data_IF_069973433112
#
_entry.id   IF_069973433112
#
_cell.length_a   1.000
_cell.length_b   1.000
_cell.length_c   1.000
_cell.angle_alpha   90.00
_cell.angle_beta   90.00
_cell.angle_gamma   90.00
#
_symmetry.space_group_name_H-M   'P 1'
#
loop_
_entity.id
_entity.type
_entity.pdbx_description
1 polymer ?
#
# COMPACT_ATOMS: atom_id res chain seq x y z
N UNK A 1 36.24 40.85 16.72
CA UNK A 1 36.33 39.43 16.83
C UNK A 1 36.03 38.44 17.20
N UNK A 2 35.07 37.57 15.72
CA UNK A 2 34.64 36.78 16.37
C UNK A 2 35.40 35.80 16.59
N UNK A 3 35.47 35.13 18.31
CA UNK A 3 35.65 33.86 18.68
C UNK A 3 35.97 32.97 18.08
N UNK A 4 37.00 32.30 17.69
CA UNK A 4 37.22 31.19 16.61
C UNK A 4 36.29 29.98 17.15
N UNK A 5 34.97 29.12 16.72
CA UNK A 5 34.59 28.44 17.68
C UNK A 5 35.87 26.80 17.44
N UNK A 6 36.36 26.53 18.41
CA UNK A 6 36.63 25.34 18.79
C UNK A 6 36.13 24.15 18.40
N UNK A 7 36.05 24.05 17.35
CA UNK A 7 35.68 23.21 16.41
C UNK A 7 36.63 21.60 16.95
N UNK A 8 36.00 21.11 18.03
CA UNK A 8 36.90 20.02 17.93
C UNK A 8 37.19 19.08 16.65
N UNK A 9 38.33 18.94 16.60
CA UNK A 9 37.86 18.12 15.05
C UNK A 9 37.18 16.65 15.08
N UNK A 10 37.29 16.25 15.89
CA UNK A 10 36.77 14.53 15.92
C UNK A 10 34.71 15.11 15.60
N UNK A 11 34.03 16.65 16.36
CA UNK A 11 33.28 16.62 16.16
C UNK A 11 32.74 17.16 14.84
N UNK A 12 33.64 17.94 14.11
CA UNK A 12 33.92 18.40 12.83
C UNK A 12 33.52 17.04 11.86
N UNK A 13 34.38 16.21 12.41
CA UNK A 13 34.68 14.66 11.00
C UNK A 13 33.31 13.99 11.02
N UNK A 14 32.52 14.04 12.22
CA UNK A 14 31.67 13.25 12.86
C UNK A 14 29.98 14.02 11.95
N UNK A 15 30.12 15.38 11.95
CA UNK A 15 29.40 16.12 11.42
C UNK A 15 29.43 16.15 9.75
N UNK A 16 30.54 16.41 9.53
CA UNK A 16 30.66 15.88 7.94
C UNK A 16 30.86 14.47 7.29
N UNK A 17 30.90 13.62 8.36
CA UNK A 17 30.29 12.03 7.93
C UNK A 17 28.62 11.99 8.61
N UNK A 18 28.38 12.45 8.72
CA UNK A 18 26.24 12.53 9.14
C UNK A 18 25.99 13.41 7.88
N UNK A 19 26.94 14.33 7.15
CA UNK A 19 26.45 15.25 6.38
C UNK A 19 26.39 14.92 5.14
N UNK A 20 27.23 13.51 5.36
CA UNK A 20 27.57 12.99 3.98
C UNK A 20 26.98 11.58 3.67
N UNK A 21 26.29 11.03 4.76
CA UNK A 21 25.51 10.08 4.98
C UNK A 21 23.63 10.46 4.81
N UNK A 22 24.03 11.98 5.03
CA UNK A 22 21.98 12.15 4.87
C UNK A 22 22.25 12.58 2.80
N UNK A 23 23.72 13.66 2.59
CA UNK A 23 23.59 13.53 1.48
C UNK A 23 23.30 12.26 0.38
N UNK A 24 23.76 11.19 1.09
CA UNK A 24 23.61 9.48 0.42
C UNK A 24 22.29 9.37 0.47
N UNK A 25 22.05 9.40 1.53
CA UNK A 25 20.38 8.43 2.15
C UNK A 25 19.24 9.49 0.82
N UNK A 26 19.84 10.91 0.97
CA UNK A 26 19.01 12.06 -0.22
C UNK A 26 18.88 11.66 -1.30
N UNK A 27 20.67 11.28 -2.20
CA UNK A 27 20.28 10.13 -3.09
C UNK A 27 19.51 9.23 -3.87
N UNK A 28 19.75 8.38 -2.73
CA UNK A 28 19.49 7.21 -2.88
C UNK A 28 17.85 7.24 -2.96
N UNK A 29 17.23 8.24 -2.16
CA UNK A 29 15.64 8.60 -2.51
C UNK A 29 15.15 9.07 -3.66
N UNK A 30 15.95 10.06 -4.38
CA UNK A 30 16.29 10.50 -6.05
C UNK A 30 16.07 9.58 -6.51
N UNK A 31 17.29 8.52 -6.21
CA UNK A 31 17.29 7.24 -7.62
C UNK A 31 16.18 6.53 -7.72
N UNK A 32 15.67 6.14 -6.01
CA UNK A 32 13.70 5.09 -6.43
C UNK A 32 13.13 6.40 -7.00
N UNK A 33 13.42 7.23 -6.27
CA UNK A 33 12.10 8.39 -7.44
C UNK A 33 12.02 8.26 -8.94
N UNK A 34 13.58 8.35 -9.26
CA UNK A 34 13.95 8.81 -10.52
C UNK A 34 13.57 7.16 -11.46
N UNK A 35 14.25 6.29 -11.01
CA UNK A 35 13.86 4.71 -11.59
C UNK A 35 12.12 4.48 -11.40
N UNK A 36 11.31 5.00 -10.46
CA UNK A 36 9.85 5.06 -10.46
C UNK A 36 9.34 5.65 -11.67
N UNK A 37 9.78 7.16 -11.91
CA UNK A 37 9.43 7.69 -12.53
C UNK A 37 9.83 7.55 -14.48
N UNK A 38 11.22 6.92 -14.48
CA UNK A 38 11.27 6.40 -16.06
C UNK A 38 10.95 5.32 -16.33
N UNK A 39 9.91 4.00 -15.24
CA UNK A 39 9.35 3.43 -15.46
C UNK A 39 8.04 3.26 -16.42
N UNK A 40 7.38 4.71 -16.41
CA UNK A 40 6.54 5.33 -17.12
C UNK A 40 6.81 5.90 -18.37
N UNK A 41 5.92 5.41 -19.36
CA UNK A 41 6.13 5.57 -20.83
C UNK A 41 6.00 7.05 -21.29
N UNK A 42 6.88 7.65 -21.71
CA UNK A 42 6.78 8.84 -21.98
C UNK A 42 5.76 9.53 -23.37
N UNK A 43 5.50 8.22 -24.33
CA UNK A 43 4.83 8.26 -25.75
C UNK A 43 3.15 7.86 -25.06
N UNK A 44 3.17 7.12 -23.56
CA UNK A 44 1.46 7.56 -23.94
C UNK A 44 1.01 8.67 -23.04
N UNK A 45 2.05 9.15 -21.96
CA UNK A 45 1.66 10.16 -21.28
C UNK A 45 1.65 11.69 -22.79
N UNK A 46 2.24 11.53 -23.52
CA UNK A 46 2.38 12.72 -24.63
C UNK A 46 0.95 12.31 -25.19
N UNK A 47 1.29 11.30 -25.84
CA UNK A 47 -0.57 10.76 -26.27
C UNK A 47 -1.94 11.05 -26.03
N UNK A 48 -1.98 11.29 -24.56
CA UNK A 48 -2.64 11.59 -23.56
C UNK A 48 -3.13 13.12 -23.47
N UNK A 49 -1.61 13.83 -23.79
CA UNK A 49 -1.28 15.41 -23.79
C UNK A 49 -2.16 15.51 -25.22
N UNK A 50 -1.88 15.09 -26.11
CA UNK A 50 -1.79 15.24 -27.30
C UNK A 50 -3.60 14.95 -27.80
N UNK A 51 -4.46 13.84 -27.00
CA UNK A 51 -5.59 13.64 -27.09
C UNK A 51 -6.35 14.91 -26.21
N UNK A 52 -5.90 15.23 -25.47
CA UNK A 52 -6.71 16.13 -24.50
C UNK A 52 -6.29 17.66 -25.33
N UNK A 53 -5.26 18.10 -26.27
CA UNK A 53 -5.25 19.51 -26.42
C UNK A 53 -5.85 19.06 -28.03
N UNK A 54 -6.00 17.72 -28.78
CA UNK A 54 -7.04 17.95 -29.80
C UNK A 54 -8.72 18.31 -29.46
N UNK A 55 -9.13 17.69 -28.42
CA UNK A 55 -10.47 17.97 -27.85
C UNK A 55 -9.99 19.87 -27.94
N UNK A 56 -9.67 20.44 -26.85
CA UNK A 56 -9.33 22.21 -27.08
C UNK A 56 -9.39 22.55 -28.19
N UNK A 57 -8.42 21.85 -28.62
CA UNK A 57 -8.34 22.93 -30.25
C UNK A 57 -9.56 22.59 -31.26
N UNK A 58 -10.09 21.54 -31.05
CA UNK A 58 -11.55 20.82 -31.86
C UNK A 58 -12.54 21.49 -31.70
N UNK A 59 -12.45 23.03 -30.75
CA UNK A 59 -13.48 23.77 -30.22
C UNK A 59 -14.01 23.47 -29.11
N UNK A 60 -13.97 22.07 -28.47
CA UNK A 60 -14.55 22.31 -27.11
C UNK A 60 -13.84 22.75 -26.12
N UNK A 61 -13.89 23.76 -24.99
CA UNK A 61 -13.74 23.57 -23.70
C UNK A 61 -13.14 22.51 -23.34
N UNK A 62 -12.32 22.94 -22.56
CA UNK A 62 -11.75 21.51 -21.58
C UNK A 62 -12.50 21.73 -20.44
N UNK A 63 -12.90 20.56 -19.68
CA UNK A 63 -13.24 20.38 -18.64
C UNK A 63 -12.59 21.28 -17.30
N UNK A 64 -12.59 22.30 -16.22
CA UNK A 64 -11.68 22.00 -15.08
C UNK A 64 -10.95 20.99 -15.10
N UNK A 65 -11.77 19.77 -14.67
CA UNK A 65 -10.80 18.56 -14.84
C UNK A 65 -9.93 18.25 -15.56
N UNK A 66 -9.85 18.73 -17.03
CA UNK A 66 -9.30 18.39 -17.49
C UNK A 66 -8.11 19.22 -17.84
N UNK A 67 -8.38 20.71 -17.65
CA UNK A 67 -7.25 21.29 -17.71
C UNK A 67 -6.37 20.96 -16.64
N UNK A 68 -7.05 20.25 -15.65
CA UNK A 68 -5.89 20.00 -14.26
C UNK A 68 -5.00 18.60 -14.98
N UNK A 69 -6.01 17.62 -14.88
CA UNK A 69 -5.41 16.65 -15.74
C UNK A 69 -4.55 17.01 -16.99
N UNK A 70 -4.76 17.97 -17.58
CA UNK A 70 -3.82 18.53 -18.51
C UNK A 70 -2.14 18.73 -18.35
N UNK A 71 -2.43 19.64 -17.19
CA UNK A 71 -0.87 20.94 -16.36
C UNK A 71 -0.45 19.62 -15.42
N UNK A 72 -1.25 18.42 -14.99
CA UNK A 72 -0.89 17.19 -14.65
C UNK A 72 0.52 16.29 -15.24
N UNK A 73 -0.39 15.93 -16.59
CA UNK A 73 0.32 15.11 -17.15
C UNK A 73 1.49 16.17 -17.98
N UNK A 74 1.71 16.96 -18.28
CA UNK A 74 2.53 17.89 -18.84
C UNK A 74 3.98 17.97 -17.35
N UNK A 75 3.67 18.29 -16.01
CA UNK A 75 4.22 18.34 -15.55
C UNK A 75 5.33 16.76 -15.04
N UNK A 76 4.37 15.68 -15.61
CA UNK A 76 4.54 14.25 -15.22
C UNK A 76 5.96 13.92 -16.61
N UNK A 77 5.22 14.36 -17.33
CA UNK A 77 6.12 14.09 -18.80
C UNK A 77 7.50 14.95 -18.31
N UNK A 78 7.74 15.77 -18.10
CA UNK A 78 8.72 16.49 -17.72
C UNK A 78 9.72 15.79 -16.70
N UNK A 79 8.74 15.19 -15.80
CA UNK A 79 9.23 14.69 -14.76
C UNK A 79 10.33 13.12 -15.14
N UNK A 80 9.61 12.67 -16.31
CA UNK A 80 9.47 11.18 -16.79
C UNK A 80 11.17 11.37 -17.61
N UNK A 81 11.46 12.61 -18.08
CA UNK A 81 12.36 12.62 -18.98
C UNK A 81 13.44 13.12 -18.31
N UNK A 82 13.08 14.14 -17.59
CA UNK A 82 14.45 13.83 -16.54
C UNK A 82 15.38 12.81 -15.99
N UNK A 83 14.14 12.09 -15.11
CA UNK A 83 14.58 10.92 -14.43
C UNK A 83 15.12 9.98 -15.48
N UNK A 84 14.87 10.19 -16.55
CA UNK A 84 15.25 9.34 -17.92
C UNK A 84 16.70 9.62 -18.06
N UNK A 85 16.48 10.73 -18.31
CA UNK A 85 18.02 11.59 -18.49
C UNK A 85 18.97 11.37 -17.38
N UNK A 86 18.51 11.45 -16.80
CA UNK A 86 19.33 10.81 -14.61
C UNK A 86 19.76 9.27 -14.70
N UNK A 87 19.09 8.84 -15.60
CA UNK A 87 19.33 7.20 -15.15
C UNK A 87 20.32 6.58 -16.80
N UNK A 88 19.77 7.75 -17.42
CA UNK A 88 20.80 7.40 -19.37
C UNK A 88 20.71 6.04 -19.48
N UNK A 89 21.12 5.31 -19.81
CA UNK A 89 21.55 3.62 -20.67
C UNK A 89 20.27 2.97 -19.76
N UNK A 90 20.85 2.92 -18.57
CA UNK A 90 19.48 2.56 -17.22
C UNK A 90 18.26 2.50 -17.21
N UNK A 91 17.57 3.46 -18.10
CA UNK A 91 16.07 3.65 -18.48
C UNK A 91 15.29 2.28 -19.15
N UNK A 92 14.22 2.05 -18.30
CA UNK A 92 13.42 1.17 -19.08
C UNK A 92 13.19 1.39 -20.34
N UNK A 93 13.46 1.04 -21.75
CA UNK A 93 13.35 1.13 -23.30
C UNK A 93 11.76 0.49 -23.76
N UNK A 94 10.91 1.77 -24.16
CA UNK A 94 9.49 1.30 -24.15
C UNK A 94 9.28 0.48 -26.18
N UNK A 95 10.05 -0.03 -26.27
CA UNK A 95 10.14 0.00 -27.90
C UNK A 95 8.95 -1.62 -27.56
N UNK A 96 8.45 -1.24 -28.91
CA UNK A 96 7.81 -2.69 -29.61
C UNK A 96 8.45 -3.65 -29.55
N UNK A 97 8.52 -4.77 -28.75
CA UNK A 97 9.13 -5.76 -28.92
C UNK A 97 8.38 -6.31 -30.34
N UNK A 98 9.55 -6.78 -31.27
CA UNK A 98 9.04 -7.03 -32.45
C UNK A 98 8.91 -8.97 -31.97
N UNK A 99 7.60 -9.50 -32.24
CA UNK A 99 7.91 -10.65 -32.45
C UNK A 99 8.67 -11.56 -32.77
N UNK A 100 9.10 -12.10 -31.28
CA UNK A 100 10.42 -13.12 -31.99
C UNK A 100 11.59 -13.28 -30.64
N UNK A 101 12.01 -12.48 -29.96
CA UNK A 101 12.80 -12.25 -29.15
C UNK A 101 12.40 -12.55 -27.89
N UNK A 102 12.95 -13.84 -27.44
CA UNK A 102 12.15 -14.83 -25.88
C UNK A 102 13.57 -13.67 -24.74
N UNK A 103 12.54 -12.64 -24.37
CA UNK A 103 13.30 -12.26 -23.22
C UNK A 103 12.96 -13.00 -21.94
N UNK A 104 13.88 -12.83 -21.20
CA UNK A 104 13.90 -14.17 -20.02
C UNK A 104 12.06 -13.91 -19.09
N UNK A 105 11.38 -14.88 -19.69
CA UNK A 105 10.36 -15.02 -19.43
C UNK A 105 10.62 -14.77 -17.68
N UNK A 106 9.96 -14.43 -16.72
CA UNK A 106 9.81 -14.55 -15.37
C UNK A 106 9.38 -16.18 -15.61
N UNK A 107 10.33 -17.17 -14.98
CA UNK A 107 10.50 -18.38 -14.98
C UNK A 107 8.91 -18.84 -13.62
N UNK A 108 8.49 -19.35 -14.54
CA UNK A 108 7.12 -20.13 -13.65
C UNK A 108 5.78 -19.35 -14.43
N UNK A 109 5.35 -18.84 -15.99
CA UNK A 109 4.41 -18.44 -16.09
C UNK A 109 4.68 -19.40 -17.47
N UNK A 110 4.60 -20.67 -17.57
CA UNK A 110 4.21 -21.65 -18.63
C UNK A 110 2.47 -20.43 -19.28
N UNK A 111 2.73 -20.39 -20.56
CA UNK A 111 1.44 -19.96 -21.34
C UNK A 111 0.45 -21.07 -21.23
N UNK A 112 -0.68 -21.15 -20.40
CA UNK A 112 -1.60 -22.28 -20.24
C UNK A 112 -2.69 -21.86 -21.91
N UNK A 113 -1.97 -22.57 -22.89
CA UNK A 113 -2.26 -22.46 -24.16
C UNK A 113 -1.40 -22.75 -25.63
N UNK A 114 -0.08 -23.57 -24.94
CA UNK A 114 0.74 -23.77 -25.84
C UNK A 114 -0.45 -25.50 -26.42
N UNK A 115 -0.94 -24.75 -27.43
CA UNK A 115 -1.29 -26.57 -28.40
C UNK A 115 -0.10 -27.03 -28.62
N UNK A 116 0.39 -28.26 -28.12
CA UNK A 116 1.34 -28.95 -28.33
C UNK A 116 1.44 -30.39 -27.34
N UNK A 117 0.64 -30.84 -26.45
CA UNK A 117 0.20 -32.06 -25.65
C UNK A 117 -0.68 -32.53 -27.04
N UNK A 118 -0.44 -32.93 -28.23
CA UNK A 118 -0.86 -34.35 -28.06
C UNK A 118 -0.23 -35.51 -27.93
N UNK A 119 -0.94 -35.99 -26.90
CA UNK A 119 -0.85 -37.16 -26.29
C UNK A 119 -0.56 -38.37 -27.45
N UNK A 120 0.34 -38.24 -28.44
CA UNK A 120 0.61 -39.05 -29.13
C UNK A 120 1.04 -40.79 -28.48
N UNK A 121 0.23 -41.38 -28.43
CA UNK A 121 0.19 -42.74 -29.12
C UNK A 121 1.60 -43.25 -29.53
N UNK A 122 2.93 -43.17 -29.05
CA UNK A 122 4.42 -42.59 -29.78
C UNK A 122 5.55 -43.01 -28.83
N UNK A 123 5.28 -42.05 -27.66
CA UNK A 123 6.51 -42.34 -26.57
C UNK A 123 6.05 -43.75 -25.71
N UNK A 124 5.32 -44.22 -25.89
CA UNK A 124 5.27 -45.81 -24.80
C UNK A 124 5.66 -46.98 -25.62
N UNK A 125 6.67 -47.43 -25.38
CA UNK A 125 7.12 -48.96 -26.24
C UNK A 125 5.46 -50.07 -26.71
N UNK A 126 6.05 -51.24 -27.94
CA UNK A 126 4.46 -51.55 -28.25
C UNK A 126 4.50 -52.85 -27.24
N UNK A 127 5.39 -52.71 -26.38
CA UNK A 127 5.13 -54.45 -25.28
C UNK A 127 4.36 -53.48 -24.30
N UNK A 128 4.70 -52.47 -23.58
CA UNK A 128 3.71 -51.75 -22.64
C UNK A 128 2.21 -51.34 -23.34
N UNK A 129 2.26 -50.90 -24.62
CA UNK A 129 0.27 -50.85 -25.30
C UNK A 129 -0.13 -52.23 -25.17
N UNK A 130 0.59 -53.06 -25.39
CA UNK A 130 -0.26 -54.77 -25.94
C UNK A 130 -0.44 -55.24 -24.33
N UNK A 131 0.01 -55.04 -23.28
CA UNK A 131 -0.78 -55.11 -22.21
C UNK A 131 -2.15 -55.13 -21.82
N UNK A 132 -3.18 -56.30 -21.60
CA UNK A 132 -4.48 -56.05 -21.81
C UNK A 132 -4.77 -55.44 -20.70
N UNK A 133 -5.73 -54.61 -20.75
CA UNK A 133 -6.40 -53.97 -19.66
C UNK A 133 -6.75 -55.33 -18.66
N UNK A 134 -6.92 -55.00 -17.11
CA UNK A 134 -8.12 -55.37 -16.31
C UNK A 134 -9.26 -55.71 -16.54
N UNK A 135 -10.02 -57.06 -16.93
CA UNK A 135 -11.76 -56.61 -17.09
C UNK A 135 -12.25 -56.06 -16.67
N UNK A 136 -11.92 -55.21 -15.41
CA UNK A 136 -12.71 -54.77 -14.39
C UNK A 136 -12.58 -52.80 -14.92
N UNK A 137 -11.81 -52.91 -15.82
CA UNK A 137 -11.13 -51.17 -16.13
C UNK A 137 -12.65 -50.28 -17.07
N UNK A 138 -13.35 -50.08 -16.51
CA UNK A 138 -14.48 -49.35 -17.46
C UNK A 138 -14.37 -48.53 -18.80
N UNK A 139 -15.42 -48.63 -19.22
CA UNK A 139 -14.94 -47.58 -20.77
C UNK A 139 -14.72 -46.47 -20.69
N UNK A 140 -13.76 -45.91 -21.44
CA UNK A 140 -13.53 -44.43 -21.35
C UNK A 140 -14.73 -44.02 -21.03
N UNK A 141 -14.57 -42.65 -20.79
CA UNK A 141 -15.94 -41.76 -20.82
C UNK A 141 -16.33 -40.68 -22.33
N UNK A 142 -17.22 -40.80 -22.87
CA UNK A 142 -17.08 -40.54 -23.94
C UNK A 142 -17.03 -39.24 -23.93
N UNK A 143 -16.41 -38.78 -25.41
CA UNK A 143 -15.81 -37.34 -25.58
C UNK A 143 -16.73 -36.60 -25.32
N UNK A 144 -17.57 -36.74 -25.63
CA UNK A 144 -18.58 -35.66 -25.32
C UNK A 144 -19.13 -35.31 -24.01
N UNK A 145 -19.59 -36.56 -22.88
CA UNK A 145 -19.78 -36.05 -21.62
C UNK A 145 -18.51 -35.29 -21.05
N UNK A 146 -17.22 -35.44 -21.65
CA UNK A 146 -16.05 -34.82 -20.98
C UNK A 146 -16.19 -32.99 -21.80
N UNK A 147 -16.30 -33.25 -22.86
CA UNK A 147 -16.21 -31.98 -23.62
C UNK A 147 -17.60 -30.58 -22.71
N UNK A 148 -18.59 -31.45 -22.65
CA UNK A 148 -19.57 -31.06 -21.72
C UNK A 148 -19.57 -30.41 -19.93
N UNK A 149 -18.54 -31.50 -19.63
CA UNK A 149 -17.63 -30.88 -18.55
C UNK A 149 -17.29 -30.01 -18.24
N UNK A 150 -16.55 -29.86 -19.65
CA UNK A 150 -15.75 -28.58 -19.79
C UNK A 150 -16.27 -27.57 -19.59
N UNK A 151 -17.06 -27.59 -20.68
CA UNK A 151 -17.77 -26.49 -20.75
C UNK A 151 -18.57 -26.06 -20.21
N UNK A 152 -19.23 -26.41 -19.14
CA UNK A 152 -20.58 -26.40 -17.37
C UNK A 152 -19.32 -25.47 -16.88
N UNK A 153 -17.73 -26.55 -16.89
CA UNK A 153 -16.73 -25.83 -16.04
C UNK A 153 -16.51 -24.33 -16.06
N UNK A 154 -15.60 -24.14 -17.52
CA UNK A 154 -15.99 -23.12 -17.90
C UNK A 154 -16.89 -21.86 -18.00
N UNK A 155 -18.22 -22.08 -18.14
CA UNK A 155 -19.32 -21.51 -17.93
C UNK A 155 -19.38 -21.31 -16.70
N UNK A 156 -19.18 -22.10 -15.35
CA UNK A 156 -19.20 -21.46 -14.18
C UNK A 156 -17.90 -20.88 -14.16
N UNK A 157 -16.98 -20.45 -14.12
CA UNK A 157 -15.51 -20.07 -14.61
C UNK A 157 -15.82 -19.09 -14.92
N UNK A 158 -16.62 -18.74 -15.80
CA UNK A 158 -16.83 -17.11 -16.72
C UNK A 158 -18.11 -16.36 -16.30
N UNK A 159 -19.22 -16.91 -15.29
CA UNK A 159 -20.14 -16.50 -14.56
C UNK A 159 -19.48 -15.81 -13.26
N UNK A 160 -18.63 -16.39 -12.63
CA UNK A 160 -18.02 -15.97 -11.60
C UNK A 160 -16.47 -15.08 -12.04
N UNK A 161 -16.62 -15.21 -13.09
CA UNK A 161 -14.94 -13.74 -13.22
C UNK A 161 -15.34 -13.06 -14.57
N UNK A 162 -16.28 -13.33 -15.17
CA UNK A 162 -17.16 -12.49 -16.46
C UNK A 162 -17.18 -11.23 -16.54
N UNK A 163 -17.86 -10.89 -15.04
CA UNK A 163 -17.95 -9.15 -14.89
C UNK A 163 -16.64 -8.31 -14.67
N UNK A 164 -15.60 -9.37 -14.51
CA UNK A 164 -13.95 -9.04 -14.52
C UNK A 164 -13.74 -8.81 -16.28
N UNK A 165 -14.31 -9.22 -16.98
CA UNK A 165 -13.37 -9.73 -18.40
C UNK A 165 -14.30 -8.95 -19.51
N UNK A 166 -15.64 -8.42 -19.48
CA UNK A 166 -15.91 -7.28 -20.10
C UNK A 166 -14.99 -6.14 -20.20
N UNK A 167 -14.30 -5.33 -19.40
CA UNK A 167 -13.51 -4.83 -19.61
C UNK A 167 -12.27 -4.70 -20.27
N UNK A 168 -11.38 -5.35 -20.54
CA UNK A 168 -10.24 -5.67 -20.80
C UNK A 168 -10.12 -5.69 -22.30
N UNK A 169 -10.91 -4.97 -22.99
CA UNK A 169 -10.76 -4.27 -24.16
C UNK A 169 -10.78 -2.71 -24.35
N UNK A 170 -10.98 -2.16 -23.35
CA UNK A 170 -10.04 -0.43 -22.93
C UNK A 170 -9.21 -0.06 -21.84
N UNK A 171 -8.12 -0.21 -22.34
CA UNK A 171 -6.48 -0.11 -21.65
C UNK A 171 -6.54 1.64 -21.08
N UNK A 172 -7.88 2.25 -20.93
CA UNK A 172 -7.53 3.63 -20.55
C UNK A 172 -7.84 4.07 -18.70
N UNK A 173 -8.43 2.62 -18.22
CA UNK A 173 -8.78 3.19 -16.46
C UNK A 173 -7.32 2.38 -15.64
N UNK A 174 -6.88 3.12 -15.49
CA UNK A 174 -5.68 2.92 -14.57
C UNK A 174 -5.73 4.17 -13.36
N UNK A 175 -7.04 4.82 -12.98
CA UNK A 175 -7.61 5.35 -11.51
C UNK A 175 -7.29 4.24 -10.78
N UNK A 176 -8.13 3.21 -11.01
CA UNK A 176 -9.07 2.43 -10.15
C UNK A 176 -7.64 1.66 -9.21
N UNK A 177 -6.57 1.28 -9.51
CA UNK A 177 -5.07 0.56 -9.06
C UNK A 177 -4.62 1.78 -7.60
N UNK A 178 -4.94 2.77 -7.70
CA UNK A 178 -4.06 3.17 -6.83
C UNK A 178 -4.98 3.72 -5.30
N UNK A 179 -6.26 3.72 -5.35
CA UNK A 179 -7.08 4.00 -4.65
C UNK A 179 -7.25 2.15 -3.67
N UNK A 180 -6.90 1.16 -4.52
CA UNK A 180 -6.96 -0.13 -3.44
C UNK A 180 -5.30 -0.44 -3.34
N UNK A 181 -4.09 0.02 -3.55
CA UNK A 181 -2.61 0.43 -3.07
C UNK A 181 -2.39 1.16 -1.64
N UNK A 182 -3.50 1.60 -1.19
CA UNK A 182 -3.34 2.49 -0.14
C UNK A 182 -4.17 1.41 0.92
N UNK A 183 -5.39 0.94 0.29
CA UNK A 183 -5.93 -0.09 1.28
C UNK A 183 -5.40 -1.54 1.70
N UNK A 184 -4.33 -1.29 0.91
CA UNK A 184 -3.26 -2.50 1.11
C UNK A 184 -2.00 -2.86 2.09
N UNK A 185 -2.24 -1.20 3.04
CA UNK A 185 -1.35 -0.97 4.29
C UNK A 185 -2.07 -1.98 5.37
N UNK A 186 -3.09 -2.65 5.46
CA UNK A 186 -3.17 -3.38 6.34
C UNK A 186 -3.68 -4.45 5.64
N UNK A 187 -2.17 -5.51 6.29
CA UNK A 187 -2.11 -7.25 6.07
C UNK A 187 -3.54 -7.85 6.38
N UNK A 188 -4.17 -8.83 5.33
CA UNK A 188 -5.21 -9.44 5.69
C UNK A 188 -5.06 -9.58 6.49
N UNK A 189 -6.14 -9.75 8.15
CA UNK A 189 -6.36 -10.44 9.28
C UNK A 189 -5.70 -11.86 8.87
N UNK A 190 -5.06 -12.42 9.49
CA UNK A 190 -4.44 -13.82 9.67
C UNK A 190 -5.89 -14.84 9.54
N UNK A 191 -6.13 -15.06 8.21
CA UNK A 191 -7.26 -16.14 8.81
C UNK A 191 -7.16 -17.76 10.21
N UNK A 192 -8.40 -16.85 10.94
CA UNK A 192 -8.46 -17.17 12.39
C UNK A 192 -8.29 -19.18 12.23
N UNK A 193 -6.85 -19.06 11.90
CA UNK A 193 -6.19 -20.97 12.75
C UNK A 193 -7.29 -21.14 14.14
N UNK A 194 -8.42 -21.85 14.00
CA UNK A 194 -8.92 -22.24 15.28
C UNK A 194 -8.19 -23.57 15.60
N UNK A 195 -7.23 -23.40 16.39
CA UNK A 195 -6.57 -24.24 17.43
C UNK A 195 -7.80 -24.86 18.11
N UNK A 196 -8.37 -26.22 18.28
CA UNK A 196 -9.26 -26.82 19.44
C UNK A 196 -8.98 -26.06 20.98
N UNK A 197 -8.55 -25.31 21.81
CA UNK A 197 -8.12 -25.10 22.46
C UNK A 197 -9.60 -25.33 23.91
N UNK A 198 -9.36 -26.35 24.21
CA UNK A 198 -10.62 -26.96 25.21
C UNK A 198 -10.46 -25.83 26.52
N UNK A 199 -10.30 -24.27 26.55
CA UNK A 199 -10.39 -23.85 27.67
C UNK A 199 -11.78 -22.80 27.64
N UNK A 200 -12.21 -22.09 28.39
CA UNK A 200 -13.49 -21.42 28.43
C UNK A 200 -12.87 -20.12 28.27
N UNK A 201 -13.71 -19.37 27.14
CA UNK A 201 -13.48 -17.79 26.52
C UNK A 201 -14.01 -16.91 27.54
N UNK A 202 -13.45 -16.58 28.71
CA UNK A 202 -14.56 -15.71 29.83
C UNK A 202 -14.57 -14.93 29.22
N UNK A 203 -15.67 -14.16 29.11
CA UNK A 203 -15.98 -12.50 28.57
C UNK A 203 -16.74 -11.60 29.43
N UNK A 204 -15.64 -10.98 29.54
CA UNK A 204 -15.79 -9.49 30.36
C UNK A 204 -17.65 -9.08 30.15
N UNK A 205 -18.20 -8.97 30.60
CA UNK A 205 -19.83 -8.77 30.29
C UNK A 205 -19.32 -6.93 30.69
N UNK A 206 -18.52 -6.57 31.61
CA UNK A 206 -18.93 -5.15 31.99
C UNK A 206 -18.33 -4.54 30.52
N UNK A 207 -17.48 -4.92 30.06
CA UNK A 207 -16.46 -4.31 28.93
C UNK A 207 -17.37 -4.30 27.46
N UNK A 208 -18.10 -5.64 27.52
CA UNK A 208 -18.80 -5.91 25.97
C UNK A 208 -20.09 -4.62 26.21
N UNK A 209 -20.49 -4.59 27.54
CA UNK A 209 -21.96 -3.55 27.98
C UNK A 209 -21.33 -1.79 27.44
N UNK A 210 -20.39 -1.70 27.73
CA UNK A 210 -19.73 -0.83 27.72
C UNK A 210 -19.57 -0.18 26.16
N UNK A 211 -18.75 -1.35 25.59
CA UNK A 211 -18.99 -1.38 24.13
C UNK A 211 -20.24 -0.99 23.34
N UNK A 212 -21.06 -1.82 23.70
CA UNK A 212 -22.51 -1.94 22.80
C UNK A 212 -23.42 -0.80 23.18
N UNK A 213 -23.25 -0.61 24.91
CA UNK A 213 -24.59 0.00 25.12
C UNK A 213 -24.75 1.65 25.33
N UNK A 214 -23.61 2.40 25.38
CA UNK A 214 -22.87 3.30 25.26
C UNK A 214 -22.72 3.94 24.21
N UNK A 215 -23.26 4.70 23.54
CA UNK A 215 -23.44 5.38 22.40
C UNK A 215 -22.01 6.48 22.05
N UNK A 216 -21.33 6.50 21.11
CA UNK A 216 -20.23 7.06 20.49
C UNK A 216 -19.91 8.49 20.93
N UNK A 217 -20.57 8.87 21.25
CA UNK A 217 -20.45 10.61 21.93
C UNK A 217 -20.23 10.84 23.31
N UNK A 218 -20.76 9.60 23.81
CA UNK A 218 -20.42 9.64 25.56
C UNK A 218 -18.51 9.13 25.83
N UNK A 219 -18.68 8.22 24.50
CA UNK A 219 -17.62 7.02 24.41
C UNK A 219 -16.58 8.49 24.48
N UNK A 220 -16.36 8.92 23.41
CA UNK A 220 -15.91 10.16 22.92
C UNK A 220 -15.32 11.12 24.40
N UNK A 221 -16.43 11.70 24.49
CA UNK A 221 -16.45 12.82 26.04
C UNK A 221 -15.39 11.84 27.01
N UNK A 222 -16.08 10.76 27.58
CA UNK A 222 -15.41 9.80 28.48
C UNK A 222 -14.04 9.48 28.07
N UNK A 223 -13.65 9.42 26.84
CA UNK A 223 -12.15 9.15 26.91
C UNK A 223 -10.99 10.59 26.17
N UNK A 224 -12.29 11.98 26.20
CA UNK A 224 -11.66 13.08 26.63
C UNK A 224 -11.21 13.68 27.85
N UNK A 225 -12.21 13.51 28.88
CA UNK A 225 -12.40 13.12 30.08
C UNK A 225 -11.01 12.31 31.08
N UNK A 226 -10.69 11.07 30.09
CA UNK A 226 -9.12 10.31 30.78
C UNK A 226 -8.14 10.77 30.46
N UNK A 227 -7.85 12.04 28.95
CA UNK A 227 -6.65 12.14 28.27
C UNK A 227 -6.35 11.48 27.00
N UNK A 228 -7.28 10.75 26.64
CA UNK A 228 -6.62 9.23 25.25
C UNK A 228 -7.11 10.30 23.92
N UNK A 229 -7.79 11.43 24.00
CA UNK A 229 -7.84 11.82 22.81
C UNK A 229 -7.22 13.25 22.44
N UNK A 230 -6.30 13.54 23.03
CA UNK A 230 -5.25 14.79 22.43
C UNK A 230 -5.39 15.71 23.87
N UNK A 231 -4.53 17.22 23.90
CA UNK A 231 -4.74 18.22 24.60
C UNK A 231 -6.17 18.77 24.07
N UNK A 232 -6.72 18.98 25.49
CA UNK A 232 -8.10 19.24 25.66
C UNK A 232 -7.91 20.47 26.01
N UNK A 233 -8.60 21.75 25.18
CA UNK A 233 -8.68 23.13 25.61
C UNK A 233 -9.32 23.09 27.21
N UNK A 234 -8.84 24.30 27.48
CA UNK A 234 -9.12 24.38 29.11
C UNK A 234 -10.64 24.97 29.08
N UNK A 235 -11.45 25.79 27.83
CA UNK A 235 -12.66 25.77 28.09
C UNK A 235 -13.95 24.12 27.78
N UNK A 236 -13.27 23.57 26.88
CA UNK A 236 -13.71 22.24 27.43
C UNK A 236 -13.59 21.24 28.14
N UNK A 237 -12.61 21.27 28.91
CA UNK A 237 -12.46 20.54 30.49
C UNK A 237 -13.58 20.81 31.33
N UNK A 238 -13.75 22.45 31.21
CA UNK A 238 -15.26 22.83 32.55
C UNK A 238 -16.21 22.79 32.30
N UNK A 239 -16.51 22.49 30.30
CA UNK A 239 -17.89 21.76 29.82
C UNK A 239 -17.79 20.32 30.30
N UNK A 240 -16.73 19.62 30.64
CA UNK A 240 -16.73 18.10 31.11
C UNK A 240 -16.79 17.85 32.31
N UNK A 241 -16.11 18.54 33.10
CA UNK A 241 -16.80 18.63 34.58
C UNK A 241 -18.03 19.07 34.96
N UNK A 242 -18.42 20.02 34.24
CA UNK A 242 -20.14 20.21 34.47
C UNK A 242 -20.81 19.28 33.73
N UNK A 243 -20.60 18.54 33.05
CA UNK A 243 -20.98 17.44 32.16
C UNK A 243 -20.72 16.12 33.05
N UNK A 244 -19.92 16.45 33.87
CA UNK A 244 -19.66 15.03 35.02
C UNK A 244 -19.34 13.77 34.55
N UNK A 245 -17.93 14.33 33.87
CA UNK A 245 -17.15 13.51 32.83
C UNK A 245 -15.87 13.65 33.12
N UNK A 246 -15.31 14.46 34.13
CA UNK A 246 -14.35 14.41 34.74
C UNK A 246 -14.73 14.89 36.45
N UNK A 247 -13.86 14.07 36.98
CA UNK A 247 -14.22 14.55 38.53
C UNK A 247 -13.18 15.23 38.91
N UNK A 248 -13.48 16.49 39.64
CA UNK A 248 -12.73 17.91 40.28
C UNK A 248 -11.95 17.13 41.17
N UNK A 249 -11.02 17.82 40.76
CA UNK A 249 -9.45 16.95 41.76
C UNK A 249 -9.63 17.38 43.40
N UNK A 250 -10.64 17.49 43.59
CA UNK A 250 -10.69 17.88 45.19
C UNK A 250 -11.24 17.39 46.06
N UNK A 251 -11.84 15.66 45.67
CA UNK A 251 -12.52 14.33 46.40
C UNK A 251 -11.60 13.42 46.03
N UNK A 252 -10.54 13.17 45.25
CA UNK A 252 -9.67 11.90 45.18
C UNK A 252 -8.22 11.76 46.12
N UNK A 253 -8.45 11.86 47.59
CA UNK A 253 -7.28 11.87 47.84
C UNK A 253 -7.61 10.20 48.38
N UNK A 254 -7.91 9.36 47.98
CA UNK A 254 -7.46 7.60 48.59
C UNK A 254 -8.19 7.06 47.35
N UNK A 255 -6.78 6.45 46.89
CA UNK A 255 -7.35 4.89 45.58
C UNK A 255 -5.89 4.36 44.28
N UNK A 256 -4.64 4.56 44.80
CA UNK A 256 -3.74 3.56 43.50
C UNK A 256 -3.56 4.16 42.62
N UNK A 257 -2.50 5.11 41.80
CA UNK A 257 -0.89 4.34 41.81
C UNK A 257 -1.60 4.56 39.69
N UNK A 258 -0.36 6.09 39.68
CA UNK A 258 0.38 5.94 38.64
C UNK A 258 1.22 7.23 38.70
N UNK A 259 2.52 6.81 38.71
CA UNK A 259 3.13 8.24 38.73
C UNK A 259 2.82 9.18 38.02
N UNK A 260 2.32 10.71 38.24
CA UNK A 260 3.13 11.57 37.44
C UNK A 260 4.43 12.56 37.84
N UNK A 261 5.63 12.69 37.46
CA UNK A 261 6.26 13.17 37.69
C UNK A 261 6.18 14.54 37.53
N UNK A 262 6.08 15.40 39.00
CA UNK A 262 6.49 16.98 39.22
C UNK A 262 7.51 17.68 38.96
N UNK A 263 7.23 18.43 37.53
CA UNK A 263 8.08 19.36 36.90
C UNK A 263 8.11 20.60 37.94
N UNK A 264 8.87 20.39 38.45
CA UNK A 264 9.04 22.04 39.44
C UNK A 264 9.94 22.95 38.46
N UNK A 265 9.18 24.09 38.03
CA UNK A 265 9.94 25.28 37.44
C UNK A 265 10.49 25.94 38.56
N UNK A 266 12.18 25.84 39.45
CA UNK A 266 12.44 26.77 40.21
C UNK A 266 13.22 27.02 39.17
N UNK A 267 13.38 28.58 39.49
CA UNK A 267 14.57 30.10 39.56
C UNK A 267 15.65 29.92 38.49
N UNK A 268 15.60 30.39 37.12
CA UNK A 268 16.77 31.18 36.83
C UNK A 268 16.65 32.59 37.35
N UNK A 269 17.39 32.49 38.79
CA UNK A 269 17.49 33.98 39.39
C UNK A 269 18.98 33.75 39.30
N UNK A 270 19.68 35.39 39.00
CA UNK A 270 21.33 34.87 39.14
C UNK A 270 22.08 35.03 40.63
N UNK A 271 23.14 34.08 40.42
CA UNK A 271 23.92 34.07 41.80
C UNK A 271 25.16 35.14 41.01
N UNK A 272 25.44 36.38 40.82
CA UNK A 272 26.51 36.99 41.00
C UNK A 272 27.23 37.98 42.32
N UNK A 273 27.63 36.58 42.42
CA UNK A 273 28.52 37.38 44.34
C UNK A 273 29.94 37.51 43.41
N UNK A 274 30.23 38.49 43.07
CA UNK A 274 31.71 39.78 43.71
C UNK A 274 32.86 38.86 44.16
N UNK A 275 34.06 39.15 43.11
CA UNK A 275 35.54 39.13 43.18
C UNK A 275 35.90 40.17 42.36
N UNK A 276 36.46 41.24 42.44
CA UNK A 276 37.25 41.97 42.00
C UNK A 276 37.78 43.47 41.60
#
# INVERSE_FOLDING_TARGET
>A
MPKEKNYNPVQAQRKADKARAIKKGKADVQDRRNEKLARKNPARIQKQIDDLKAIASKGGKLSQHEEQVLQGLEKELRAVNKAREALGDRAPSFGYRRDGDAGPGVLGKRRRGSHGASSSDEDVPEDVRNIPMPRDTPPPIPKDVMDQWHAKRRARWNAAHGDRGESRSNDNDRSTWKDEAEKKATAPPAEPKTVYEAKPVMRNLRQEAVSAFVPAAVQMKMAKGKGQSGLMEPEEADQLEREGYIKPAVDEAGGSGAGARKVTIEDAQDEEEEAG
#
